data_IF_064901769472
#
_entry.id   IF_064901769472
#
_cell.length_a   1.000
_cell.length_b   1.000
_cell.length_c   1.000
_cell.angle_alpha   90.00
_cell.angle_beta   90.00
_cell.angle_gamma   90.00
#
_symmetry.space_group_name_H-M   'P 1'
#
loop_
_entity.id
_entity.type
_entity.pdbx_description
1 polymer ?
#
# COMPACT_ATOMS: atom_id res chain seq x y z
N UNK A 1 -26.77 -33.08 6.50
CA UNK A 1 -25.82 -32.23 6.38
C UNK A 1 -25.24 -31.73 4.97
N UNK A 2 -25.41 -30.03 4.65
CA UNK A 2 -24.68 -29.89 3.57
C UNK A 2 -23.00 -29.68 4.19
N UNK A 3 -22.12 -30.40 3.50
CA UNK A 3 -20.90 -30.79 3.70
C UNK A 3 -20.10 -29.31 3.54
N UNK A 4 -19.08 -29.22 4.56
CA UNK A 4 -17.67 -28.17 4.50
C UNK A 4 -17.91 -27.57 3.48
N UNK A 5 -18.33 -26.56 3.01
CA UNK A 5 -17.77 -25.30 1.62
C UNK A 5 -16.60 -24.84 1.52
N UNK A 6 -15.76 -25.13 2.50
CA UNK A 6 -15.10 -24.71 2.39
C UNK A 6 -14.10 -23.00 3.10
N UNK A 7 -13.36 -22.00 3.66
CA UNK A 7 -13.42 -20.65 4.17
C UNK A 7 -14.49 -19.99 3.37
N UNK A 8 -13.90 -19.89 2.44
CA UNK A 8 -15.12 -18.71 1.20
C UNK A 8 -16.48 -19.06 1.19
N UNK A 9 -16.62 -20.09 1.05
CA UNK A 9 -17.99 -20.82 0.74
C UNK A 9 -18.75 -20.73 2.31
N UNK A 10 -17.99 -20.94 3.34
CA UNK A 10 -18.92 -21.02 4.55
C UNK A 10 -18.98 -19.33 4.98
N UNK A 11 -18.14 -18.88 4.42
CA UNK A 11 -18.40 -17.33 5.02
C UNK A 11 -19.47 -16.63 3.91
N UNK A 12 -19.84 -17.05 2.70
CA UNK A 12 -20.63 -16.80 1.96
C UNK A 12 -22.30 -17.30 1.91
N UNK A 13 -21.72 -18.33 2.77
CA UNK A 13 -23.36 -18.68 3.46
C UNK A 13 -23.19 -17.88 4.34
N UNK A 14 -23.07 -17.51 5.51
CA UNK A 14 -22.83 -16.64 6.43
C UNK A 14 -23.62 -15.21 5.84
N UNK A 15 -22.73 -14.63 4.95
CA UNK A 15 -23.42 -13.39 4.55
C UNK A 15 -24.56 -13.06 4.03
N UNK A 16 -25.25 -13.94 3.32
CA UNK A 16 -26.57 -14.64 3.17
C UNK A 16 -27.48 -14.20 4.23
N UNK A 17 -27.28 -14.47 5.54
CA UNK A 17 -28.03 -14.38 6.68
C UNK A 17 -27.97 -12.45 7.11
N UNK A 18 -27.00 -11.80 6.73
CA UNK A 18 -26.55 -10.63 7.22
C UNK A 18 -27.69 -9.93 7.04
N UNK A 19 -27.93 -8.77 7.80
CA UNK A 19 -29.22 -7.68 7.45
C UNK A 19 -28.75 -6.58 8.22
N UNK A 20 -27.17 -6.51 8.83
CA UNK A 20 -26.76 -5.10 8.77
C UNK A 20 -26.11 -3.56 7.59
N UNK A 21 -26.15 -3.01 7.88
CA UNK A 21 -25.84 -1.90 6.82
C UNK A 21 -24.22 -2.26 6.61
N UNK A 22 -23.54 -2.53 7.52
CA UNK A 22 -22.17 -2.87 7.41
C UNK A 22 -21.70 -4.07 8.04
N UNK A 23 -20.89 -4.46 7.41
CA UNK A 23 -20.31 -6.21 8.24
C UNK A 23 -19.07 -6.13 8.78
N UNK A 24 -18.65 -6.68 10.16
CA UNK A 24 -17.58 -6.33 10.29
C UNK A 24 -16.76 -8.37 10.16
N UNK A 25 -15.50 -8.64 10.02
CA UNK A 25 -15.09 -9.87 10.23
C UNK A 25 -14.45 -10.15 11.53
N UNK A 26 -15.09 -10.96 12.14
CA UNK A 26 -14.05 -11.71 13.69
C UNK A 26 -13.83 -12.90 13.19
N UNK A 27 -12.34 -13.60 13.30
CA UNK A 27 -12.30 -14.75 13.37
C UNK A 27 -12.45 -15.42 14.85
N UNK A 28 -12.55 -16.46 14.71
CA UNK A 28 -13.07 -17.47 15.79
C UNK A 28 -12.59 -17.60 16.93
N UNK A 29 -11.35 -17.38 16.57
CA UNK A 29 -10.50 -17.46 17.80
C UNK A 29 -9.80 -16.22 18.60
N UNK A 30 -9.97 -14.92 17.43
CA UNK A 30 -9.68 -13.83 17.81
C UNK A 30 -10.32 -12.82 18.58
N UNK A 31 -10.27 -11.65 19.39
CA UNK A 31 -11.10 -10.95 20.29
C UNK A 31 -11.29 -9.06 20.09
N UNK A 32 -12.20 -8.74 20.23
CA UNK A 32 -12.41 -7.36 19.74
C UNK A 32 -12.39 -6.44 21.06
N UNK A 33 -12.14 -5.37 21.19
CA UNK A 33 -12.15 -4.95 22.67
C UNK A 33 -13.37 -4.59 23.06
N UNK A 34 -13.78 -4.19 24.10
CA UNK A 34 -15.29 -3.92 24.47
C UNK A 34 -16.02 -2.57 24.10
N UNK A 35 -15.81 -2.01 23.55
CA UNK A 35 -15.47 -0.74 22.97
C UNK A 35 -15.33 -0.53 20.91
N UNK A 36 -14.57 -1.83 20.62
CA UNK A 36 -15.03 -1.87 19.25
C UNK A 36 -15.63 -1.37 18.65
N UNK A 37 -17.09 -1.94 18.73
CA UNK A 37 -18.11 -1.67 17.64
C UNK A 37 -18.86 -0.34 18.37
N UNK A 38 -18.77 0.61 19.72
CA UNK A 38 -18.59 1.50 19.89
C UNK A 38 -17.79 2.72 18.50
N UNK A 39 -16.74 2.44 18.42
CA UNK A 39 -15.56 3.28 17.67
C UNK A 39 -15.79 3.20 16.08
N UNK A 40 -15.80 2.39 15.65
CA UNK A 40 -16.90 1.76 14.48
C UNK A 40 -18.57 2.85 14.02
N UNK A 41 -19.40 2.24 15.15
CA UNK A 41 -20.38 3.67 14.93
C UNK A 41 -20.26 4.94 15.15
N UNK A 42 -19.22 5.37 15.83
CA UNK A 42 -18.81 6.57 16.69
C UNK A 42 -18.50 7.51 14.78
N UNK A 43 -17.08 6.57 14.38
CA UNK A 43 -17.20 6.78 12.97
C UNK A 43 -17.58 7.01 12.29
N UNK A 44 -18.88 6.41 11.81
CA UNK A 44 -19.90 6.00 11.07
C UNK A 44 -21.25 7.40 11.28
N UNK A 45 -20.84 8.23 12.36
CA UNK A 45 -21.60 9.55 13.07
C UNK A 45 -21.54 10.45 12.18
N UNK A 46 -20.18 10.69 11.95
CA UNK A 46 -19.67 12.22 11.12
C UNK A 46 -19.72 11.82 9.77
N UNK A 47 -19.09 11.02 9.15
CA UNK A 47 -19.62 10.72 7.66
C UNK A 47 -19.89 9.52 7.42
N UNK A 48 -20.51 8.83 6.50
CA UNK A 48 -20.59 7.68 5.54
C UNK A 48 -19.88 7.17 4.64
N UNK A 49 -18.85 6.12 5.55
CA UNK A 49 -17.58 5.92 4.79
C UNK A 49 -18.15 4.27 4.22
N UNK A 50 -17.25 4.17 2.92
CA UNK A 50 -17.64 2.60 2.64
C UNK A 50 -16.83 1.32 3.05
N UNK A 51 -15.65 1.83 3.67
CA UNK A 51 -14.87 0.72 4.41
C UNK A 51 -14.04 1.68 5.66
N UNK A 52 -14.22 1.39 6.63
CA UNK A 52 -13.75 1.26 7.60
C UNK A 52 -12.52 0.32 8.23
N UNK A 53 -11.65 0.62 9.02
CA UNK A 53 -10.30 -0.33 9.27
C UNK A 53 -9.72 0.64 10.80
N UNK A 54 -9.31 0.05 11.53
CA UNK A 54 -8.31 -0.31 12.90
C UNK A 54 -6.81 -0.94 12.81
N UNK A 55 -6.71 -0.12 13.72
CA UNK A 55 -5.46 -0.74 14.35
C UNK A 55 -5.52 -2.40 15.24
N UNK A 56 -4.31 -3.01 15.35
CA UNK A 56 -4.55 -4.43 15.64
C UNK A 56 -3.46 -4.67 16.70
N UNK A 57 -3.27 -5.84 17.41
CA UNK A 57 -2.22 -6.39 18.10
C UNK A 57 -1.92 -7.79 18.37
N UNK A 58 -1.50 -8.25 18.63
CA UNK A 58 -1.18 -10.00 18.92
C UNK A 58 -1.48 -10.26 20.38
N UNK A 59 -2.70 -11.29 20.57
CA UNK A 59 -2.67 -11.59 21.81
C UNK A 59 -2.20 -13.02 22.13
N UNK A 60 -1.55 -13.42 23.23
CA UNK A 60 -0.95 -14.74 23.66
C UNK A 60 -2.17 -15.84 23.59
N UNK A 61 -1.96 -17.29 22.85
CA UNK A 61 -2.74 -17.94 22.41
C UNK A 61 -3.53 -18.48 24.23
N UNK A 62 -3.01 -18.47 25.40
CA UNK A 62 -4.28 -18.47 26.67
C UNK A 62 -5.05 -17.24 26.60
N UNK A 63 -4.61 -15.85 26.26
CA UNK A 63 -5.22 -14.77 26.16
C UNK A 63 -4.53 -13.73 27.71
N UNK A 64 -3.41 -14.27 28.19
CA UNK A 64 -3.23 -13.40 29.44
C UNK A 64 -2.73 -11.80 28.89
N UNK A 65 -1.66 -12.08 27.81
CA UNK A 65 -1.20 -10.50 27.97
C UNK A 65 -1.15 -10.08 26.04
N UNK A 66 -1.14 -9.03 25.33
CA UNK A 66 -1.01 -8.74 24.53
C UNK A 66 0.20 -7.82 23.79
N UNK A 67 0.56 -8.42 22.88
CA UNK A 67 1.73 -7.86 22.12
C UNK A 67 2.10 -7.63 20.51
N UNK A 68 2.79 -6.85 20.21
CA UNK A 68 2.89 -6.28 18.79
C UNK A 68 2.38 -5.59 18.50
N UNK A 69 1.85 -4.52 19.19
CA UNK A 69 0.55 -3.60 18.74
C UNK A 69 1.31 -2.98 16.78
N UNK A 70 0.16 -3.00 15.93
CA UNK A 70 0.48 -2.54 14.86
C UNK A 70 -0.19 -1.43 14.28
N UNK A 71 0.37 -0.01 14.55
CA UNK A 71 -0.41 1.20 14.05
C UNK A 71 -0.04 1.26 12.52
N UNK A 72 -1.30 1.66 11.83
CA UNK A 72 -1.53 1.39 10.50
C UNK A 72 -1.80 3.23 10.06
N UNK A 73 -0.81 2.95 9.03
CA UNK A 73 -1.24 4.52 8.29
C UNK A 73 -2.70 4.43 8.04
N UNK A 74 -3.08 5.81 7.57
CA UNK A 74 -4.43 6.41 6.91
C UNK A 74 -4.11 5.92 5.00
N UNK A 75 -5.32 5.40 5.04
CA UNK A 75 -5.79 4.64 3.35
C UNK A 75 -4.66 5.06 2.32
N UNK A 76 -3.38 3.94 2.18
CA UNK A 76 -2.69 4.23 0.95
C UNK A 76 -3.02 2.93 0.25
N UNK A 77 -3.17 3.06 -0.96
CA UNK A 77 -3.66 2.24 -2.12
C UNK A 77 -2.15 1.13 -2.58
N UNK A 78 -1.23 2.02 -2.44
CA UNK A 78 0.18 1.33 -2.85
C UNK A 78 0.72 0.23 -1.73
N UNK A 79 0.12 0.88 -0.33
CA UNK A 79 0.98 0.15 0.40
C UNK A 79 -0.14 -1.01 0.36
N UNK A 80 -1.15 -1.21 0.30
CA UNK A 80 -2.25 -2.36 0.05
C UNK A 80 -2.14 -3.25 -0.52
N UNK A 81 -1.57 -2.60 -1.99
CA UNK A 81 -0.96 -3.89 -3.24
C UNK A 81 0.29 -4.73 -2.60
N UNK A 82 1.27 -3.76 -1.70
CA UNK A 82 2.57 -4.74 -1.63
C UNK A 82 2.31 -5.65 -0.30
N UNK A 83 0.92 -5.27 0.52
CA UNK A 83 0.84 -6.29 1.59
C UNK A 83 -0.51 -5.79 2.12
N UNK A 84 -1.49 -6.84 2.62
CA UNK A 84 -2.59 -6.39 3.14
C UNK A 84 -2.29 -5.96 4.62
N UNK A 85 -2.16 -4.90 4.40
CA UNK A 85 -1.85 -4.12 5.81
C UNK A 85 -3.48 -3.73 6.66
N UNK A 86 -4.24 -3.60 5.98
CA UNK A 86 -5.05 -3.74 6.55
C UNK A 86 -5.95 -4.60 7.68
N UNK A 87 -5.68 -5.68 6.89
CA UNK A 87 -5.98 -7.27 7.58
C UNK A 87 -7.34 -7.45 8.73
N UNK A 88 -7.23 -6.61 10.12
CA UNK A 88 -7.79 -6.49 11.20
C UNK A 88 -8.56 -5.58 11.96
N UNK A 89 -9.55 -4.49 12.42
CA UNK A 89 -10.60 -5.16 12.03
C UNK A 89 -10.77 -4.52 11.24
N UNK A 90 -11.26 -5.19 10.10
CA UNK A 90 -12.23 -4.68 8.87
C UNK A 90 -13.83 -4.65 8.80
N UNK A 91 -14.21 -3.49 8.69
CA UNK A 91 -15.58 -3.07 8.44
C UNK A 91 -15.95 -2.58 6.84
N UNK A 92 -16.98 -3.33 6.25
CA UNK A 92 -17.22 -2.98 5.17
C UNK A 92 -19.08 -2.55 4.62
N UNK A 93 -19.35 -1.68 3.51
CA UNK A 93 -20.67 -2.09 3.27
C UNK A 93 -21.15 -3.42 2.96
N UNK A 94 -22.45 -3.73 3.08
CA UNK A 94 -22.59 -4.84 3.18
C UNK A 94 -22.80 -5.15 1.12
N UNK A 95 -23.12 -3.81 1.17
CA UNK A 95 -23.27 -4.27 -0.92
C UNK A 95 -22.05 -4.64 -0.94
N UNK A 96 -20.80 -3.78 -1.06
CA UNK A 96 -19.41 -3.94 -1.16
C UNK A 96 -19.25 -5.22 -0.67
N UNK A 97 -19.27 -5.77 0.37
CA UNK A 97 -18.71 -6.96 0.35
C UNK A 97 -19.73 -8.39 -0.12
N UNK A 98 -21.05 -8.26 -0.46
CA UNK A 98 -21.77 -9.15 -1.58
C UNK A 98 -21.72 -8.81 -2.90
N UNK A 99 -20.90 -7.96 -3.21
CA UNK A 99 -20.69 -7.56 -4.44
C UNK A 99 -19.57 -8.62 -5.04
N UNK A 100 -20.45 -9.12 -6.62
CA UNK A 100 -19.12 -10.11 -6.93
C UNK A 100 -19.32 -11.40 -6.63
N UNK A 101 -20.77 -11.83 -5.89
CA UNK A 101 -20.97 -12.90 -4.87
C UNK A 101 -20.21 -13.44 -3.30
N UNK A 102 -19.76 -12.16 -3.31
CA UNK A 102 -18.79 -12.61 -1.92
C UNK A 102 -17.36 -13.00 -1.92
N UNK A 103 -17.25 -13.99 -1.23
CA UNK A 103 -15.94 -14.50 -1.14
C UNK A 103 -15.36 -15.24 -2.25
N UNK A 104 -14.33 -15.41 -3.00
CA UNK A 104 -13.74 -15.84 -3.46
C UNK A 104 -12.92 -17.60 -3.39
N UNK A 105 -13.83 -18.93 -3.14
CA UNK A 105 -12.28 -19.59 -3.01
C UNK A 105 -11.54 -20.15 -4.20
N UNK A 106 -11.38 -19.41 -4.91
CA UNK A 106 -10.38 -19.65 -5.91
C UNK A 106 -9.36 -18.79 -5.35
N UNK A 107 -9.15 -18.15 -3.90
CA UNK A 107 -8.39 -17.22 -3.41
C UNK A 107 -8.23 -17.93 -1.69
N UNK A 108 -8.60 -18.81 -1.61
CA UNK A 108 -8.44 -19.58 -0.16
C UNK A 108 -7.54 -19.45 0.60
N UNK A 109 -7.29 -18.92 1.48
CA UNK A 109 -5.64 -18.53 2.00
C UNK A 109 -5.41 -17.19 2.28
N UNK A 110 -6.10 -16.67 1.40
CA UNK A 110 -5.74 -15.11 0.85
C UNK A 110 -7.42 -14.35 0.83
N UNK A 111 -8.03 -14.81 0.94
CA UNK A 111 -10.01 -14.65 0.67
C UNK A 111 -10.08 -13.02 0.83
N UNK A 112 -9.32 -12.79 2.25
CA UNK A 112 -9.80 -11.74 3.42
C UNK A 112 -9.09 -10.55 2.38
N UNK A 113 -8.00 -10.63 1.79
CA UNK A 113 -6.91 -10.09 1.03
C UNK A 113 -7.56 -9.51 -0.14
N UNK A 114 -8.63 -10.37 -0.73
CA UNK A 114 -9.31 -10.27 -2.35
C UNK A 114 -10.40 -9.25 -1.69
N UNK A 115 -11.30 -9.82 -0.71
CA UNK A 115 -12.63 -9.09 -0.50
C UNK A 115 -12.17 -7.70 0.04
N UNK A 116 -10.65 -7.33 0.99
CA UNK A 116 -10.38 -5.73 0.71
C UNK A 116 -9.98 -5.28 -0.40
N UNK A 117 -9.27 -5.35 -0.73
CA UNK A 117 -8.96 -4.92 -2.28
C UNK A 117 -9.73 -4.60 -2.98
N UNK A 118 -11.16 -5.68 -3.12
CA UNK A 118 -11.96 -5.36 -4.09
C UNK A 118 -13.07 -3.93 -3.35
N UNK A 119 -12.88 -3.99 -1.78
CA UNK A 119 -14.30 -3.33 -1.24
C UNK A 119 -13.28 -1.59 -1.11
N UNK A 120 -11.87 -1.40 -1.67
CA UNK A 120 -10.83 -0.57 -2.02
C UNK A 120 -11.15 -0.13 -2.77
N UNK A 121 -11.20 -0.73 -3.98
CA UNK A 121 -11.79 -0.80 -5.67
C UNK A 121 -12.42 1.00 -6.03
N UNK A 122 -11.62 1.25 -6.70
CA UNK A 122 -12.35 2.78 -7.18
C UNK A 122 -12.43 4.09 -5.90
N UNK A 123 -13.18 5.18 -6.26
CA UNK A 123 -12.95 6.02 -5.62
C UNK A 123 -14.29 5.68 -4.19
N UNK A 124 -13.49 4.93 -3.39
CA UNK A 124 -14.25 4.61 -2.25
C UNK A 124 -13.37 5.82 -0.84
N UNK A 125 -15.10 5.53 0.29
CA UNK A 125 -14.17 7.08 1.58
C UNK A 125 -14.39 5.51 2.60
N UNK A 126 -12.60 5.94 2.80
CA UNK A 126 -11.76 4.46 3.71
C UNK A 126 -11.90 5.44 5.14
N UNK A 127 -12.20 5.05 5.93
CA UNK A 127 -11.80 5.65 7.71
C UNK A 127 -10.58 4.46 8.22
N UNK A 128 -9.72 5.08 8.50
CA UNK A 128 -8.97 4.52 9.51
C UNK A 128 -9.54 5.30 10.48
N UNK A 129 -9.54 3.93 11.90
CA UNK A 129 -9.76 4.19 13.41
C UNK A 129 -8.23 3.76 14.02
N UNK A 130 -7.73 5.07 14.58
CA UNK A 130 -6.49 4.78 14.89
C UNK A 130 -6.42 4.58 16.96
N UNK A 131 -7.02 3.62 16.46
CA UNK A 131 -7.21 2.56 17.84
C UNK A 131 -7.02 0.93 17.58
N UNK A 132 -6.16 0.20 18.90
CA UNK A 132 -6.24 -1.21 18.72
C UNK A 132 -7.59 -1.39 19.39
N UNK A 133 -8.53 -1.73 18.01
CA UNK A 133 -9.98 -2.59 17.98
C UNK A 133 -9.94 -3.78 18.33
N UNK A 134 -8.91 -4.43 17.32
CA UNK A 134 -8.99 -6.31 17.65
C UNK A 134 -7.53 -6.50 18.21
N UNK A 135 -7.69 -7.86 18.97
CA UNK A 135 -6.64 -8.86 18.97
C UNK A 135 -6.61 -10.35 18.32
N UNK A 136 -5.26 -10.47 17.74
CA UNK A 136 -4.86 -11.13 16.71
C UNK A 136 -4.70 -12.81 17.60
N UNK A 137 -4.83 -14.11 18.09
CA UNK A 137 -4.73 -14.52 18.91
C UNK A 137 -3.41 -15.59 18.32
N UNK A 138 -1.96 -15.51 18.84
CA UNK A 138 -1.25 -16.36 18.44
C UNK A 138 -1.37 -18.13 18.65
N UNK A 139 -1.02 -18.43 17.28
CA UNK A 139 -0.88 -20.09 17.59
C UNK A 139 0.04 -20.77 17.30
N UNK A 140 0.85 -21.62 18.64
CA UNK A 140 2.06 -22.38 17.87
C UNK A 140 1.93 -23.06 17.24
N UNK A 141 1.97 -23.41 15.55
CA UNK A 141 1.93 -24.90 15.00
C UNK A 141 3.51 -25.08 14.38
N UNK A 142 3.76 -26.14 13.60
CA UNK A 142 4.96 -26.89 13.09
C UNK A 142 5.47 -25.91 12.24
N UNK A 143 6.87 -25.82 12.02
CA UNK A 143 7.37 -25.25 11.16
C UNK A 143 6.70 -25.85 9.31
N UNK A 144 7.20 -26.60 9.49
CA UNK A 144 6.72 -27.66 7.96
C UNK A 144 5.13 -27.53 7.53
N UNK A 145 4.00 -27.33 8.54
CA UNK A 145 3.00 -26.58 8.17
C UNK A 145 2.98 -25.57 8.18
N UNK A 146 3.51 -24.63 8.52
CA UNK A 146 3.38 -23.09 8.54
C UNK A 146 3.82 -22.78 7.13
N UNK A 147 5.57 -23.77 6.30
CA UNK A 147 5.81 -23.42 5.34
C UNK A 147 4.91 -23.56 4.41
N UNK A 148 4.08 -24.75 3.83
CA UNK A 148 3.35 -25.24 3.29
C UNK A 148 2.01 -24.30 2.88
N UNK A 149 1.47 -24.10 4.55
CA UNK A 149 0.42 -23.37 4.19
C UNK A 149 0.72 -21.34 3.75
N UNK A 150 2.07 -21.42 3.85
CA UNK A 150 2.91 -20.05 3.73
C UNK A 150 2.50 -20.10 1.87
N UNK A 151 3.39 -20.88 1.54
CA UNK A 151 3.23 -21.28 -0.12
C UNK A 151 2.11 -21.00 -0.95
N UNK A 152 1.08 -21.49 0.16
CA UNK A 152 -0.34 -21.35 -0.63
C UNK A 152 -0.76 -19.85 -0.58
N UNK A 153 -1.02 -19.21 0.35
CA UNK A 153 -1.16 -18.38 1.10
C UNK A 153 -1.01 -16.86 -0.04
N UNK A 154 0.65 -17.45 0.15
CA UNK A 154 1.36 -16.53 -1.01
C UNK A 154 1.00 -16.52 -2.20
N UNK A 155 0.64 -17.49 -2.75
CA UNK A 155 0.16 -17.69 -4.19
C UNK A 155 -1.13 -17.49 -3.86
N UNK A 156 -2.09 -17.09 -3.59
CA UNK A 156 -3.15 -17.25 -3.41
C UNK A 156 -3.93 -15.25 -3.55
N UNK A 157 -2.87 -14.93 -2.52
CA UNK A 157 -2.25 -13.56 -2.63
C UNK A 157 -2.14 -12.79 -4.05
N UNK A 158 -0.92 -13.01 -4.59
CA UNK A 158 -0.67 -13.05 -5.48
C UNK A 158 -1.84 -12.75 -6.75
N UNK A 159 -2.53 -13.85 -6.76
CA UNK A 159 -3.55 -14.48 -8.16
C UNK A 159 -4.70 -13.26 -7.61
N UNK A 160 -5.18 -12.74 -6.71
CA UNK A 160 -5.68 -12.02 -5.68
C UNK A 160 -5.43 -10.43 -5.90
N UNK A 161 -4.22 -10.53 -6.01
CA UNK A 161 -3.92 -9.01 -6.45
C UNK A 161 -3.56 -9.12 -7.73
N UNK A 162 -3.46 -9.83 -8.75
CA UNK A 162 -2.99 -10.05 -10.40
C UNK A 162 -4.47 -9.99 -10.79
N UNK A 163 -6.10 -10.11 -10.17
CA UNK A 163 -7.30 -10.00 -10.35
C UNK A 163 -7.65 -8.24 -9.74
N UNK A 164 -7.08 -8.11 -8.66
CA UNK A 164 -7.38 -6.39 -8.82
C UNK A 164 -6.51 -5.68 -9.34
N UNK A 165 -5.06 -5.53 -10.11
CA UNK A 165 -4.51 -5.18 -11.18
C UNK A 165 -5.20 -5.22 -12.59
N UNK A 166 -5.91 -6.18 -13.17
CA UNK A 166 -6.70 -6.46 -14.09
C UNK A 166 -8.20 -5.79 -14.25
N UNK A 167 -8.91 -5.29 -12.58
CA UNK A 167 -9.91 -4.54 -12.62
C UNK A 167 -9.93 -3.38 -12.72
N UNK A 168 -8.88 -2.66 -11.84
CA UNK A 168 -7.88 -1.33 -11.98
C UNK A 168 -7.97 -0.77 -13.68
N UNK A 169 -7.58 -1.92 -14.35
CA UNK A 169 -7.13 -1.40 -15.81
C UNK A 169 -5.11 -1.01 -15.60
N UNK A 170 -4.88 -1.85 -14.37
CA UNK A 170 -3.33 -1.27 -14.37
C UNK A 170 -2.31 -1.50 -15.21
N UNK A 171 -1.05 -0.81 -15.57
CA UNK A 171 0.04 -1.64 -16.74
C UNK A 171 0.64 -2.29 -15.72
N UNK A 172 0.30 -3.12 -14.72
CA UNK A 172 1.79 -3.40 -14.16
C UNK A 172 1.49 -5.18 -13.77
N UNK A 173 3.01 -5.64 -13.55
CA UNK A 173 2.91 -7.11 -13.27
C UNK A 173 3.17 -7.40 -11.87
N UNK A 174 2.28 -8.41 -10.81
CA UNK A 174 2.82 -8.56 -9.61
C UNK A 174 3.60 -9.62 -9.67
N UNK A 175 4.78 -9.32 -8.53
CA UNK A 175 6.16 -9.81 -8.53
C UNK A 175 5.99 -10.40 -7.02
N UNK A 176 6.03 -11.54 -6.25
CA UNK A 176 6.57 -12.14 -5.19
C UNK A 176 8.00 -11.41 -4.21
N UNK A 177 7.88 -11.34 -3.34
CA UNK A 177 9.29 -11.03 -2.65
C UNK A 177 9.78 -12.09 -1.81
N UNK A 178 10.90 -11.90 -0.99
CA UNK A 178 11.74 -13.08 0.02
C UNK A 178 10.66 -12.74 1.38
N UNK A 179 9.90 -11.79 0.83
CA UNK A 179 8.66 -11.69 2.58
C UNK A 179 7.55 -12.45 2.26
N UNK A 180 7.18 -12.76 3.77
CA UNK A 180 5.41 -13.50 3.27
C UNK A 180 4.72 -12.77 3.01
N UNK A 181 3.77 -12.94 1.99
CA UNK A 181 2.63 -11.72 1.56
C UNK A 181 2.74 -10.21 1.51
N UNK A 182 4.35 -10.63 1.02
CA UNK A 182 4.40 -9.20 0.69
C UNK A 182 4.41 -9.14 -0.80
N UNK A 183 4.23 -8.60 -1.87
CA UNK A 183 4.48 -8.05 -3.19
C UNK A 183 5.25 -6.89 -3.47
N UNK A 184 5.88 -6.96 -4.80
CA UNK A 184 6.12 -6.03 -5.64
C UNK A 184 4.94 -5.59 -7.02
N UNK A 185 4.19 -4.32 -7.15
CA UNK A 185 3.82 -3.89 -8.63
C UNK A 185 5.32 -3.61 -9.32
N UNK A 186 5.48 -4.14 -10.12
CA UNK A 186 6.10 -3.42 -11.08
C UNK A 186 5.45 -3.07 -12.58
N UNK A 187 5.05 -1.40 -12.40
CA UNK A 187 4.24 -0.84 -13.63
C UNK A 187 5.32 -0.51 -14.60
N UNK A 188 4.14 -0.88 -15.51
CA UNK A 188 5.04 -0.69 -17.05
C UNK A 188 4.79 1.25 -17.21
N UNK A 189 5.61 1.53 -17.42
CA UNK A 189 5.44 3.24 -18.10
C UNK A 189 5.27 3.20 -19.17
N UNK A 190 4.34 3.94 -19.76
CA UNK A 190 3.81 4.24 -20.65
C UNK A 190 4.42 5.67 -21.19
N UNK A 191 4.92 5.12 -22.54
CA UNK A 191 6.06 6.13 -23.52
C UNK A 191 7.25 5.98 -22.36
N UNK A 192 7.89 7.54 -22.84
CA UNK A 192 9.24 8.05 -22.10
C UNK A 192 8.71 9.68 -21.68
N UNK A 193 8.05 9.74 -20.78
CA UNK A 193 7.92 11.30 -20.69
C UNK A 193 9.00 12.24 -20.73
N UNK A 194 9.16 13.31 -20.81
CA UNK A 194 10.30 14.34 -20.56
C UNK A 194 9.90 14.56 -19.12
N UNK A 195 10.83 14.28 -18.48
CA UNK A 195 11.45 14.98 -16.86
C UNK A 195 12.33 16.08 -16.39
N UNK A 196 11.87 16.72 -16.06
CA UNK A 196 12.81 17.88 -15.79
C UNK A 196 12.88 18.18 -14.41
N UNK A 197 14.04 17.94 -13.54
CA UNK A 197 14.58 17.93 -12.80
C UNK A 197 15.40 19.89 -12.17
N UNK A 198 15.05 20.61 -11.25
CA UNK A 198 14.95 21.31 -11.27
C UNK A 198 16.54 21.54 -9.76
N UNK A 199 17.15 22.47 -10.00
CA UNK A 199 18.31 22.17 -8.93
C UNK A 199 18.54 23.35 -8.40
N UNK A 200 18.11 23.96 -6.92
CA UNK A 200 18.40 25.00 -6.16
C UNK A 200 18.95 24.96 -5.13
N UNK A 201 19.41 26.21 -4.70
CA UNK A 201 20.13 26.09 -3.21
C UNK A 201 21.17 25.64 -3.33
N UNK A 202 22.34 25.55 -4.37
CA UNK A 202 23.66 25.32 -4.46
C UNK A 202 24.23 26.91 -4.98
N UNK A 203 25.99 26.73 -4.25
CA UNK A 203 26.40 27.00 -3.50
C UNK A 203 28.52 26.71 -3.88
N UNK A 204 28.47 25.86 -4.40
CA UNK A 204 29.66 25.45 -4.16
C UNK A 204 29.68 24.18 -5.44
N UNK A 205 31.31 23.96 -6.39
CA UNK A 205 31.50 23.24 -7.39
C UNK A 205 31.62 21.70 -7.11
N UNK A 206 32.02 21.62 -5.61
CA UNK A 206 32.59 20.47 -5.47
C UNK A 206 31.03 19.22 -5.44
N UNK A 207 30.17 19.99 -4.59
CA UNK A 207 28.93 19.58 -4.17
C UNK A 207 27.96 19.30 -5.82
N UNK A 208 28.05 20.11 -6.27
CA UNK A 208 27.40 19.73 -7.82
C UNK A 208 28.29 18.78 -8.29
N UNK A 209 29.43 18.68 -8.71
CA UNK A 209 30.27 17.76 -9.07
C UNK A 209 30.15 16.39 -8.48
N UNK A 210 30.03 15.96 -7.37
CA UNK A 210 29.56 14.68 -6.74
C UNK A 210 27.79 14.60 -6.76
N UNK A 211 27.22 15.39 -7.12
CA UNK A 211 25.68 14.89 -7.40
C UNK A 211 25.37 14.36 -8.90
N UNK A 212 26.51 15.29 -9.77
CA UNK A 212 25.40 15.75 -11.47
C UNK A 212 26.16 14.37 -11.98
N UNK A 213 27.86 13.93 -11.59
CA UNK A 213 28.21 13.02 -12.53
C UNK A 213 27.66 11.99 -11.83
N UNK A 214 27.74 11.35 -10.37
CA UNK A 214 26.52 9.87 -9.86
C UNK A 214 25.34 10.24 -10.87
N UNK A 215 24.55 11.17 -10.62
CA UNK A 215 23.45 10.96 -11.57
C UNK A 215 23.44 10.49 -12.78
N UNK A 216 24.12 10.86 -13.87
CA UNK A 216 24.64 10.50 -14.81
C UNK A 216 24.62 9.19 -15.78
N UNK A 217 25.76 8.72 -14.48
CA UNK A 217 26.50 7.58 -14.35
C UNK A 217 25.18 6.26 -14.03
N UNK A 218 24.45 6.36 -13.16
CA UNK A 218 23.56 5.82 -12.97
C UNK A 218 22.21 5.60 -12.98
N UNK A 219 21.50 6.89 -13.32
CA UNK A 219 20.39 7.19 -14.26
C UNK A 219 20.05 5.95 -15.58
N UNK A 220 18.79 5.27 -15.59
CA UNK A 220 18.81 4.59 -16.38
C UNK A 220 17.68 5.28 -17.19
N UNK A 221 17.44 5.57 -16.55
CA UNK A 221 15.90 6.89 -17.60
C UNK A 221 16.35 7.92 -18.82
N UNK A 222 16.15 7.79 -19.78
CA UNK A 222 17.02 9.09 -21.09
C UNK A 222 16.14 10.29 -21.28
N UNK A 223 14.84 10.15 -21.16
CA UNK A 223 14.20 10.94 -21.47
C UNK A 223 13.96 12.21 -20.59
N UNK A 224 15.30 12.93 -19.96
CA UNK A 224 15.37 14.37 -18.92
C UNK A 224 16.18 15.15 -19.05
N UNK A 225 15.85 16.09 -18.71
CA UNK A 225 16.71 17.88 -18.60
C UNK A 225 16.94 18.31 -17.35
N UNK A 226 17.93 18.56 -16.99
CA UNK A 226 18.59 19.35 -15.60
C UNK A 226 18.23 20.77 -15.81
N UNK A 227 17.75 21.75 -14.89
CA UNK A 227 17.17 23.01 -15.04
C UNK A 227 18.20 23.37 -13.61
N UNK A 228 19.37 24.14 -13.32
CA UNK A 228 20.04 24.71 -12.61
C UNK A 228 19.69 26.35 -12.59
N UNK A 229 19.03 26.27 -11.27
CA UNK A 229 18.46 27.92 -11.00
C UNK A 229 19.80 28.71 -9.81
N UNK A 230 20.58 29.37 -10.63
CA UNK A 230 21.63 30.15 -10.41
C UNK A 230 20.85 31.40 -9.78
N UNK A 231 21.17 31.44 -7.76
CA UNK A 231 20.96 32.27 -7.31
C UNK A 231 21.95 33.69 -7.62
N UNK A 232 22.45 34.20 -8.40
CA UNK A 232 23.36 34.95 -8.45
C UNK A 232 24.62 35.03 -7.42
N UNK A 233 24.95 33.33 -6.32
CA UNK A 233 25.89 33.39 -5.71
C UNK A 233 26.97 31.58 -6.07
N UNK A 234 27.02 31.41 -7.62
CA UNK A 234 27.95 31.00 -8.05
C UNK A 234 29.29 32.16 -8.51
N UNK A 235 30.19 31.29 -7.48
CA UNK A 235 31.88 31.65 -8.16
C UNK A 235 32.14 31.35 -9.75
N UNK A 236 33.28 32.28 -9.81
CA UNK A 236 33.71 32.07 -11.11
C UNK A 236 34.08 30.40 -11.35
N UNK A 237 34.07 29.45 -10.40
CA UNK A 237 34.70 28.33 -10.60
C UNK A 237 33.33 27.51 -10.97
N UNK A 238 32.52 27.66 -10.26
CA UNK A 238 30.71 26.70 -10.26
C UNK A 238 30.71 27.65 -11.54
N UNK A 239 30.76 28.85 -12.36
CA UNK A 239 30.45 28.97 -13.41
C UNK A 239 31.00 28.26 -14.63
N UNK A 240 32.32 28.73 -14.46
CA UNK A 240 33.40 27.32 -15.36
C UNK A 240 32.52 26.38 -15.90
N UNK A 241 32.40 25.46 -14.39
CA UNK A 241 31.87 24.27 -14.22
C UNK A 241 30.02 23.87 -15.12
N UNK A 242 29.41 25.10 -14.97
CA UNK A 242 28.30 24.91 -15.53
C UNK A 242 28.48 25.29 -17.34
N UNK A 243 29.09 26.14 -17.75
CA UNK A 243 29.31 25.99 -18.74
C UNK A 243 29.43 24.65 -19.87
N UNK A 244 31.10 24.20 -18.80
CA UNK A 244 31.83 22.77 -19.27
C UNK A 244 30.49 21.80 -19.44
N UNK A 245 29.44 21.70 -18.30
CA UNK A 245 28.45 21.00 -18.27
C UNK A 245 27.39 21.50 -19.36
N UNK A 246 27.26 22.28 -19.68
CA UNK A 246 26.05 22.52 -20.94
C UNK A 246 26.91 22.38 -22.19
N UNK A 247 28.25 22.54 -22.51
CA UNK A 247 28.73 22.29 -23.33
C UNK A 247 29.02 20.45 -23.86
N UNK A 248 29.06 20.05 -22.40
CA UNK A 248 28.95 18.26 -23.00
C UNK A 248 27.86 17.51 -23.15
N UNK A 249 26.85 18.12 -22.39
CA UNK A 249 25.54 18.31 -22.29
C UNK A 249 24.27 18.56 -23.03
N UNK A 250 23.44 18.62 -23.73
CA UNK A 250 22.21 19.19 -24.35
C UNK A 250 21.21 19.00 -23.43
N UNK A 251 20.88 18.26 -22.67
CA UNK A 251 20.09 18.25 -22.00
C UNK A 251 19.93 19.22 -20.28
N UNK A 252 20.78 20.05 -20.56
CA UNK A 252 21.05 20.60 -18.99
C UNK A 252 21.50 22.39 -19.69
N UNK A 253 20.20 23.24 -18.95
CA UNK A 253 20.00 24.35 -18.95
C UNK A 253 20.38 25.25 -17.70
N UNK A 254 21.10 26.28 -17.62
CA UNK A 254 21.27 27.27 -16.18
C UNK A 254 20.36 28.43 -16.71
N UNK A 255 19.64 28.59 -15.43
CA UNK A 255 18.74 29.98 -15.46
C UNK A 255 19.25 30.88 -14.36
N UNK A 256 19.27 32.73 -14.42
CA UNK A 256 19.25 32.99 -13.05
C UNK A 256 18.26 32.85 -12.86
N UNK A 257 18.47 32.83 -11.32
CA UNK A 257 16.92 33.34 -10.40
C UNK A 257 16.56 35.17 -10.60
N UNK A 258 15.42 35.14 -11.34
CA UNK A 258 14.72 36.50 -10.73
C UNK A 258 15.29 37.09 -9.53
N UNK A 259 15.78 38.31 -9.23
CA UNK A 259 16.18 38.90 -8.13
C UNK A 259 14.43 39.65 -7.91
N UNK A 260 14.13 38.83 -6.47
CA UNK A 260 13.53 39.85 -5.70
C UNK A 260 11.97 39.21 -6.02
N UNK A 261 11.62 38.15 -5.51
CA UNK A 261 10.39 38.30 -4.47
C UNK A 261 10.34 37.33 -3.33
N UNK A 262 10.51 37.71 -2.54
CA UNK A 262 10.60 36.86 -0.81
C UNK A 262 8.93 37.14 -0.64
#
# INVERSE_FOLDING_TARGET
>A
MEGNLGISGNSNRALQMVKGEYIAILAHDDVLTEDALYWVADALQSERYDVLYSDEDRMAENGSHYLEPRFKPEFDVDLLRAYNYISHLFVARRELMMADGGFHSQYDGAQDYDMILRCCEGNRDICHIPRVLYHKRIHDGTSLERDAKHALENQAGKEALEAHVAREHLLARVMTTDQRSVYELKYDTPGNPLVSMIITGHTNRVLMEQMLEPFYEKTRYSNFEIIIVDEDRADEELQKYYQQMQSRRRNIAVVAAEAGKS
#
